data_IF_661674429270
#
_entry.id   IF_661674429270
#
_cell.length_a   1.000
_cell.length_b   1.000
_cell.length_c   1.000
_cell.angle_alpha   90.00
_cell.angle_beta   90.00
_cell.angle_gamma   90.00
#
_symmetry.space_group_name_H-M   'P 1'
#
loop_
_entity.id
_entity.type
_entity.pdbx_description
1 polymer ?
#
# COMPACT_ATOMS: atom_id res chain seq x y z
N UNK A 1 27.31 -2.81 20.73
CA UNK A 1 26.34 -2.20 19.70
C UNK A 1 27.30 -1.67 18.59
N UNK A 2 28.18 -2.14 17.59
CA UNK A 2 29.04 -1.52 16.46
C UNK A 2 28.22 -0.51 15.75
N UNK A 3 29.07 0.02 15.67
CA UNK A 3 29.00 1.43 15.17
C UNK A 3 28.44 1.15 13.15
N UNK A 4 28.92 -0.18 12.93
CA UNK A 4 28.24 -0.27 11.28
C UNK A 4 26.92 -0.61 11.83
N UNK A 5 26.50 -1.95 12.64
CA UNK A 5 25.42 -1.95 12.69
C UNK A 5 24.38 -1.30 12.94
N UNK A 6 24.25 -0.05 13.66
CA UNK A 6 23.75 1.30 13.66
C UNK A 6 23.10 1.93 12.33
N UNK A 7 24.96 1.79 11.53
CA UNK A 7 24.59 2.63 9.97
C UNK A 7 23.89 1.46 9.15
N UNK A 8 23.53 0.36 8.93
CA UNK A 8 22.76 -0.70 8.51
C UNK A 8 21.56 0.08 9.19
N UNK A 9 21.10 -0.56 10.23
CA UNK A 9 19.69 -0.12 11.05
C UNK A 9 19.36 0.69 10.31
N UNK A 10 20.08 1.99 10.15
CA UNK A 10 19.11 3.08 9.52
C UNK A 10 19.33 3.45 8.26
N UNK A 11 19.73 2.65 7.11
CA UNK A 11 20.08 2.84 5.96
C UNK A 11 19.00 1.55 5.53
N UNK A 12 18.29 0.40 6.34
CA UNK A 12 17.50 0.15 6.29
C UNK A 12 16.38 0.46 6.59
N UNK A 13 16.02 1.19 7.75
CA UNK A 13 15.15 1.79 8.10
C UNK A 13 14.59 2.89 7.48
N UNK A 14 15.97 3.62 6.76
CA UNK A 14 15.52 4.39 5.66
C UNK A 14 14.94 4.22 4.12
N UNK A 15 15.71 2.97 3.66
CA UNK A 15 14.77 2.17 2.70
C UNK A 15 13.35 1.60 3.14
N UNK A 16 13.09 1.39 3.68
CA UNK A 16 11.77 0.37 4.25
C UNK A 16 10.62 0.86 4.86
N UNK A 17 11.18 1.92 5.47
CA UNK A 17 9.86 3.07 6.66
C UNK A 17 8.66 3.04 6.12
N UNK A 18 8.72 3.64 4.34
CA UNK A 18 7.57 3.33 4.32
C UNK A 18 6.39 2.38 3.80
N UNK A 19 7.37 1.29 3.88
CA UNK A 19 6.80 -0.34 3.41
C UNK A 19 6.04 -0.73 5.12
N UNK A 20 6.98 -0.30 6.21
CA UNK A 20 6.34 -0.23 7.67
C UNK A 20 5.41 0.47 7.91
N UNK A 21 5.20 1.66 7.53
CA UNK A 21 4.22 2.37 7.97
C UNK A 21 3.09 1.93 7.27
N UNK A 22 2.93 1.88 5.65
CA UNK A 22 1.57 1.00 5.29
C UNK A 22 1.33 -0.21 5.82
N UNK A 23 1.98 -1.08 6.20
CA UNK A 23 2.14 -2.48 6.87
C UNK A 23 0.96 -1.98 8.02
N UNK A 24 1.85 -0.92 9.07
CA UNK A 24 1.02 -0.60 10.37
C UNK A 24 -0.18 -0.42 10.11
N UNK A 25 -0.43 0.84 9.15
CA UNK A 25 -1.91 0.90 8.18
C UNK A 25 -2.92 -0.16 8.09
N UNK A 26 -2.16 -0.94 7.13
CA UNK A 26 -3.22 -2.43 6.49
C UNK A 26 -3.70 -3.27 7.48
N UNK A 27 -2.66 -3.11 9.10
CA UNK A 27 -2.84 -3.88 10.33
C UNK A 27 -4.21 -3.44 10.97
N UNK A 28 -4.01 -2.13 10.96
CA UNK A 28 -5.11 -1.39 11.32
C UNK A 28 -6.23 -1.37 11.01
N UNK A 29 -6.79 -1.76 9.83
CA UNK A 29 -7.39 -1.90 9.14
C UNK A 29 -8.51 -3.27 9.19
N UNK A 30 -7.08 -4.28 8.92
CA UNK A 30 -7.82 -5.62 9.35
C UNK A 30 -8.02 -5.89 10.33
N UNK A 31 -7.75 -5.11 11.75
CA UNK A 31 -8.13 -5.63 12.95
C UNK A 31 -9.27 -4.87 12.89
N UNK A 32 -9.79 -3.51 12.64
CA UNK A 32 -10.80 -2.99 12.53
C UNK A 32 -12.42 -3.78 11.73
N UNK A 33 -11.94 -4.53 10.41
CA UNK A 33 -12.94 -4.95 9.58
C UNK A 33 -13.11 -6.09 10.05
N UNK A 34 -12.25 -7.45 11.28
CA UNK A 34 -12.58 -8.46 11.96
C UNK A 34 -13.41 -7.66 12.94
N UNK A 35 -12.58 -6.57 14.01
CA UNK A 35 -13.90 -6.30 14.95
C UNK A 35 -15.53 -6.07 14.57
N UNK A 36 -16.15 -5.44 12.90
CA UNK A 36 -17.00 -4.76 12.66
C UNK A 36 -17.97 -6.09 12.56
N UNK A 37 -17.12 -7.32 12.20
CA UNK A 37 -18.31 -8.52 11.80
C UNK A 37 -19.47 -8.54 11.45
N UNK A 38 -19.42 -7.36 9.89
CA UNK A 38 -20.15 -6.78 9.18
C UNK A 38 -19.44 -7.47 8.04
N UNK A 39 -18.89 -8.24 7.91
CA UNK A 39 -17.88 -8.39 6.46
C UNK A 39 -18.57 -8.15 5.20
N UNK A 40 -19.80 -8.27 5.16
CA UNK A 40 -20.42 -8.25 3.90
C UNK A 40 -20.26 -6.70 3.52
N UNK A 41 -20.96 -6.32 4.23
CA UNK A 41 -20.79 -4.64 3.68
C UNK A 41 -19.56 -4.00 3.87
N UNK A 42 -18.40 -4.17 4.28
CA UNK A 42 -17.15 -3.91 4.89
C UNK A 42 -16.09 -4.26 4.30
N UNK A 43 -16.51 -5.37 2.88
CA UNK A 43 -15.75 -5.87 2.49
C UNK A 43 -15.05 -5.15 1.16
N UNK A 44 -15.71 -3.84 0.57
CA UNK A 44 -15.62 -3.11 -0.20
C UNK A 44 -14.32 -2.16 0.17
N UNK A 45 -14.55 -1.40 1.68
CA UNK A 45 -13.46 -0.61 2.06
C UNK A 45 -12.26 -1.42 2.11
N UNK A 46 -12.17 -2.76 3.05
CA UNK A 46 -11.49 -3.58 3.03
C UNK A 46 -10.58 -3.56 2.00
N UNK A 47 -11.18 -4.35 0.57
CA UNK A 47 -10.84 -4.49 -0.71
C UNK A 47 -9.61 -3.15 -0.91
N UNK A 48 -10.26 -2.55 -0.64
CA UNK A 48 -9.66 -1.09 -1.45
C UNK A 48 -8.74 -0.62 -0.52
N UNK A 49 -7.98 -1.00 0.78
CA UNK A 49 -7.31 -0.55 1.60
C UNK A 49 -6.07 -2.00 1.63
N UNK A 50 -6.24 -3.26 1.12
CA UNK A 50 -5.76 -4.29 0.68
C UNK A 50 -4.98 -4.02 -0.76
N UNK A 51 -5.67 -3.36 -1.62
CA UNK A 51 -5.51 -2.64 -3.10
C UNK A 51 -4.65 -1.91 -2.82
N UNK A 52 -4.69 -0.65 -2.02
CA UNK A 52 -3.74 0.59 -1.44
C UNK A 52 -2.90 0.33 -1.19
N UNK A 53 -2.28 -0.75 -0.25
CA UNK A 53 -1.09 -2.03 0.32
C UNK A 53 -0.36 -2.69 -0.40
N UNK A 54 -1.04 -3.41 -1.07
CA UNK A 54 -0.19 -3.68 -2.51
C UNK A 54 -0.11 -2.60 -3.61
N UNK A 55 -0.42 -1.54 -3.88
CA UNK A 55 0.21 -0.40 -4.83
C UNK A 55 1.19 0.35 -3.93
N UNK A 56 1.92 0.41 -2.81
CA UNK A 56 2.54 0.89 -1.70
C UNK A 56 3.68 -0.04 -1.97
N UNK A 57 3.49 -1.20 -1.70
CA UNK A 57 5.20 -2.22 -1.53
C UNK A 57 5.22 -2.96 -2.96
N UNK A 58 4.20 -3.21 -3.97
CA UNK A 58 4.58 -3.73 -4.48
C UNK A 58 4.37 -2.56 -6.44
N UNK A 59 4.86 -1.27 -5.76
CA UNK A 59 4.53 -0.09 -6.77
C UNK A 59 5.06 -0.33 -8.44
N UNK A 60 5.81 -0.80 -8.50
CA UNK A 60 6.73 -1.30 -9.81
C UNK A 60 6.13 -2.49 -10.41
N UNK A 61 5.82 -3.44 -9.79
CA UNK A 61 4.47 -4.46 -10.42
C UNK A 61 3.36 -4.01 -10.97
N UNK A 62 2.91 -3.04 -9.52
CA UNK A 62 1.23 -2.68 -10.04
C UNK A 62 1.62 -1.52 -11.54
N UNK A 63 2.75 -0.24 -10.87
CA UNK A 63 2.97 0.14 -12.52
C UNK A 63 3.25 -1.10 -14.12
N UNK A 64 3.84 -1.71 -13.96
CA UNK A 64 4.35 -2.42 -15.00
C UNK A 64 3.06 -3.05 -15.37
N UNK A 65 2.05 -4.11 -14.72
CA UNK A 65 0.84 -4.25 -14.92
C UNK A 65 -0.26 -3.12 -15.46
N UNK A 66 -0.30 -2.08 -14.64
CA UNK A 66 -0.97 -0.98 -15.49
C UNK A 66 -0.63 -0.56 -16.60
N UNK A 67 0.60 -0.77 -17.26
CA UNK A 67 1.09 -0.35 -18.08
C UNK A 67 1.22 -1.90 -19.80
N UNK A 68 0.46 -3.17 -19.04
CA UNK A 68 0.34 -3.69 -19.48
C UNK A 68 -1.13 -4.46 -20.45
N UNK A 69 -2.05 -3.57 -19.60
CA UNK A 69 -3.64 -3.32 -19.60
C UNK A 69 -3.95 -2.72 -21.26
N UNK A 70 -2.83 -1.48 -21.44
CA UNK A 70 -3.20 -0.79 -23.01
C UNK A 70 -3.33 -1.59 -23.82
N UNK A 71 -4.19 -0.89 -24.64
CA UNK A 71 -4.56 -1.74 -26.08
C UNK A 71 -3.52 -1.58 -26.62
N UNK A 72 -2.03 -1.52 -26.52
CA UNK A 72 -1.17 -1.94 -27.25
C UNK A 72 -0.32 -2.13 -26.73
N UNK A 73 1.18 -2.80 -26.77
CA UNK A 73 2.37 -3.39 -25.87
C UNK A 73 3.03 -2.10 -25.78
N UNK A 74 2.58 -1.09 -26.87
CA UNK A 74 3.68 0.55 -26.82
C UNK A 74 2.95 1.74 -26.32
N UNK A 75 1.78 1.41 -24.90
CA UNK A 75 2.01 2.35 -23.69
C UNK A 75 3.29 3.07 -23.63
N UNK A 76 3.69 4.44 -24.44
CA UNK A 76 4.69 5.15 -23.81
C UNK A 76 4.07 5.68 -22.99
N UNK A 77 3.53 5.55 -21.81
CA UNK A 77 2.93 6.33 -20.47
C UNK A 77 2.77 5.27 -19.37
N UNK A 78 3.63 4.65 -19.00
CA UNK A 78 3.98 3.96 -17.51
C UNK A 78 4.11 4.92 -16.48
N UNK A 79 3.25 4.95 -15.54
CA UNK A 79 2.95 5.54 -14.37
C UNK A 79 4.32 5.45 -13.65
N UNK A 80 4.97 6.89 -13.12
CA UNK A 80 6.18 6.33 -12.44
C UNK A 80 5.78 5.17 -11.13
N UNK A 81 6.54 4.57 -10.55
CA UNK A 81 6.55 3.49 -9.68
C UNK A 81 6.22 4.55 -7.88
N UNK A 82 6.60 5.91 -7.98
CA UNK A 82 6.33 7.09 -6.53
C UNK A 82 5.09 6.91 -7.06
N UNK A 83 4.48 7.08 -8.42
CA UNK A 83 3.01 7.74 -8.25
C UNK A 83 1.82 6.51 -7.56
N UNK A 84 1.78 5.28 -8.23
CA UNK A 84 1.40 4.61 -8.03
C UNK A 84 1.35 4.04 -6.15
N UNK A 85 2.55 4.39 -5.73
CA UNK A 85 2.72 3.86 -4.63
C UNK A 85 2.29 5.29 -3.67
N UNK A 86 2.20 6.30 -4.11
CA UNK A 86 1.57 7.39 -3.49
C UNK A 86 0.02 7.23 -3.82
N UNK A 87 -0.43 6.86 -4.56
CA UNK A 87 -2.02 6.78 -5.18
C UNK A 87 -2.65 5.76 -4.10
N UNK A 88 -1.81 4.95 -3.90
CA UNK A 88 -1.73 3.44 -3.07
C UNK A 88 -1.68 3.87 -1.91
N UNK A 89 -0.96 4.63 -1.31
CA UNK A 89 -0.87 5.42 0.17
C UNK A 89 -2.02 5.89 0.49
N UNK A 90 -2.34 6.90 -0.41
CA UNK A 90 -3.80 7.75 -0.07
C UNK A 90 -4.58 7.17 -0.29
N UNK A 91 -5.04 5.97 -0.71
CA UNK A 91 -6.37 5.05 -0.94
C UNK A 91 -5.96 4.30 0.10
N UNK A 92 -5.30 3.65 0.82
CA UNK A 92 -5.31 2.51 1.63
C UNK A 92 -5.16 3.49 3.21
N UNK A 93 -4.67 4.89 3.49
CA UNK A 93 -5.10 5.15 4.24
C UNK A 93 -6.62 5.99 4.20
N UNK A 94 -7.60 6.40 3.30
CA UNK A 94 -9.01 6.99 3.32
C UNK A 94 -9.43 5.61 3.06
N UNK A 95 -9.49 4.58 2.72
CA UNK A 95 -10.43 3.26 3.09
C UNK A 95 -10.43 2.82 4.70
N UNK A 96 -8.92 2.99 5.07
CA UNK A 96 -8.68 2.55 6.60
C UNK A 96 -9.98 3.68 7.17
N UNK A 97 -9.70 4.80 6.82
CA UNK A 97 -10.64 5.93 7.43
C UNK A 97 -11.85 5.29 7.12
N UNK A 98 -12.35 5.33 6.48
CA UNK A 98 -13.87 4.97 6.28
C UNK A 98 -14.39 3.78 6.97
N UNK A 99 -13.17 1.82 7.22
CA UNK A 99 -13.45 1.28 7.87
C UNK A 99 -13.73 1.67 9.41
N UNK A 100 -12.97 3.07 9.82
CA UNK A 100 -13.45 3.36 11.48
C UNK A 100 -14.70 4.59 11.70
N UNK A 101 -14.79 4.62 10.05
CA UNK A 101 -16.19 5.93 10.41
C UNK A 101 -17.92 4.93 10.46
N UNK A 102 -17.30 3.85 10.42
CA UNK A 102 -18.30 2.92 10.28
C UNK A 102 -18.39 1.65 11.48
#
# INVERSE_FOLDING_TARGET
>A
MSLRTMDTIKEFLRQFWLHIVAFAIFVAALVRYVQLAQWEQQLVPFASAAFGFVCVVASDEVAEWTGRYGWSRQQWWQYPGTFVRFAGGVALVVATVALYRN
#
